data_IF_901687093616
#
_entry.id   IF_901687093616
#
_cell.length_a   1.000
_cell.length_b   1.000
_cell.length_c   1.000
_cell.angle_alpha   90.00
_cell.angle_beta   90.00
_cell.angle_gamma   90.00
#
_symmetry.space_group_name_H-M   'P 1'
#
loop_
_entity.id
_entity.type
_entity.pdbx_description
1 polymer ?
#
# COMPACT_ATOMS: atom_id res chain seq x y z
N UNK A 1 2.94 -0.76 -17.94
CA UNK A 1 2.44 -0.89 -16.82
C UNK A 1 2.74 -1.73 -16.08
N UNK A 2 2.37 -2.98 -16.80
CA UNK A 2 2.52 -4.62 -15.71
C UNK A 2 3.65 -5.07 -16.72
N UNK A 3 3.91 -4.50 -17.80
CA UNK A 3 5.56 -5.14 -18.36
C UNK A 3 6.56 -4.47 -17.73
N UNK A 4 6.08 -3.37 -16.82
CA UNK A 4 7.42 -2.59 -16.13
C UNK A 4 7.54 -3.58 -14.66
N UNK A 5 6.83 -3.96 -14.11
CA UNK A 5 6.44 -4.73 -13.21
C UNK A 5 6.78 -5.83 -12.74
N UNK A 6 6.56 -6.60 -14.20
CA UNK A 6 5.89 -7.96 -14.35
C UNK A 6 6.27 -7.92 -15.91
N UNK A 7 7.71 -8.14 -16.35
CA UNK A 7 8.27 -8.12 -17.89
C UNK A 7 7.71 -9.45 -18.20
N UNK A 8 7.94 -10.54 -17.19
CA UNK A 8 7.32 -11.66 -17.92
C UNK A 8 6.06 -12.27 -17.75
N UNK A 9 5.05 -11.36 -17.47
CA UNK A 9 3.63 -11.27 -17.41
C UNK A 9 3.57 -11.38 -16.09
N UNK A 10 2.44 -11.44 -15.68
CA UNK A 10 1.54 -11.50 -13.94
C UNK A 10 1.48 -12.67 -13.30
N UNK A 11 1.18 -13.60 -14.23
CA UNK A 11 1.81 -15.01 -13.41
C UNK A 11 2.93 -15.63 -13.01
N UNK A 12 3.61 -14.99 -13.42
CA UNK A 12 5.03 -15.25 -12.98
C UNK A 12 5.45 -14.11 -12.04
N UNK A 13 4.75 -12.96 -11.84
CA UNK A 13 5.20 -12.19 -11.20
C UNK A 13 5.19 -12.44 -9.43
N UNK A 14 6.58 -12.07 -8.93
CA UNK A 14 6.29 -12.53 -7.18
C UNK A 14 5.53 -11.79 -6.71
N UNK A 15 5.04 -10.25 -7.30
CA UNK A 15 3.53 -9.82 -6.79
C UNK A 15 2.18 -10.63 -6.96
N UNK A 16 2.01 -11.68 -7.70
CA UNK A 16 1.09 -12.61 -7.76
C UNK A 16 0.53 -13.10 -6.12
N UNK A 17 1.58 -13.52 -5.21
CA UNK A 17 1.51 -14.07 -4.03
C UNK A 17 0.86 -12.90 -2.90
N UNK A 18 0.43 -11.21 -3.68
CA UNK A 18 -0.22 -10.67 -2.41
C UNK A 18 -1.77 -11.45 -2.32
N UNK A 19 -2.44 -11.56 -3.46
CA UNK A 19 -3.49 -12.37 -4.21
C UNK A 19 -3.80 -14.06 -4.06
N UNK A 20 -2.79 -14.47 -4.80
CA UNK A 20 -2.86 -16.13 -4.90
C UNK A 20 -1.81 -16.51 -3.78
N UNK A 21 -2.22 -16.54 -2.84
CA UNK A 21 -0.88 -17.48 -1.56
C UNK A 21 -0.90 -18.81 -1.76
N UNK A 22 -0.42 -19.57 -1.53
CA UNK A 22 0.11 -21.18 -0.84
C UNK A 22 -1.25 -21.35 0.03
N UNK A 23 -1.69 -22.63 0.42
CA UNK A 23 -2.30 -22.95 1.24
C UNK A 23 -1.05 -22.86 2.82
N UNK A 24 0.06 -23.51 2.69
CA UNK A 24 0.91 -23.06 3.13
C UNK A 24 1.51 -21.64 3.85
N UNK A 25 1.62 -20.60 2.91
CA UNK A 25 1.58 -19.45 3.68
C UNK A 25 0.22 -18.72 4.39
N UNK A 26 -0.89 -19.32 3.86
CA UNK A 26 -2.26 -19.30 4.50
C UNK A 26 -2.49 -19.44 5.85
N UNK A 27 -1.61 -21.10 6.18
CA UNK A 27 -1.72 -21.46 7.47
C UNK A 27 -1.04 -21.02 8.58
N UNK A 28 0.29 -20.25 7.76
CA UNK A 28 1.28 -19.61 8.58
C UNK A 28 1.08 -17.92 9.15
N UNK A 29 -0.05 -17.39 8.07
CA UNK A 29 -0.84 -16.19 8.45
C UNK A 29 -1.81 -16.54 9.65
N UNK A 30 -2.00 -17.43 9.33
CA UNK A 30 -3.34 -17.50 10.04
C UNK A 30 -2.79 -18.31 11.60
N UNK A 31 -2.15 -18.76 12.39
CA UNK A 31 -0.88 -18.98 13.10
C UNK A 31 -0.21 -18.02 13.56
N UNK A 32 0.28 -17.04 13.43
CA UNK A 32 0.28 -15.63 13.50
C UNK A 32 -0.47 -15.27 14.31
N UNK A 33 -1.58 -14.90 13.44
CA UNK A 33 -3.20 -14.18 14.09
C UNK A 33 -3.53 -15.16 15.44
N UNK A 34 -3.44 -16.56 15.70
CA UNK A 34 -4.10 -17.17 16.22
C UNK A 34 -2.86 -17.15 17.54
N UNK A 35 -1.99 -16.32 17.65
CA UNK A 35 -0.97 -16.56 18.76
C UNK A 35 -0.81 -15.11 19.49
N UNK A 36 -0.94 -14.57 18.52
CA UNK A 36 -1.24 -13.15 18.82
C UNK A 36 -2.57 -12.70 19.08
N UNK A 37 -3.37 -13.72 19.02
CA UNK A 37 -5.38 -13.01 19.97
C UNK A 37 -4.43 -13.58 21.11
N UNK A 38 -4.24 -14.92 21.03
CA UNK A 38 -4.46 -15.64 22.22
C UNK A 38 -3.26 -14.68 23.12
N UNK A 39 -2.50 -14.32 23.16
CA UNK A 39 -1.67 -13.82 23.77
C UNK A 39 -2.35 -12.67 24.08
N UNK A 40 -3.46 -11.43 23.39
CA UNK A 40 -4.25 -10.12 23.78
C UNK A 40 -5.12 -10.65 24.68
N UNK A 41 -5.80 -11.98 24.91
CA UNK A 41 -6.87 -12.42 25.34
C UNK A 41 -6.50 -12.83 27.20
N UNK A 42 -5.31 -13.45 27.35
CA UNK A 42 -4.40 -13.57 28.36
C UNK A 42 -4.04 -12.15 29.03
N UNK A 43 -4.03 -11.21 28.54
CA UNK A 43 -3.56 -9.65 29.00
C UNK A 43 -4.88 -9.29 29.51
N UNK A 44 -6.21 -9.34 28.56
CA UNK A 44 -7.26 -8.98 29.20
C UNK A 44 -8.22 -9.29 30.21
N UNK A 45 -7.96 -11.38 30.03
CA UNK A 45 -8.29 -12.43 31.36
C UNK A 45 -7.14 -11.41 32.45
N UNK A 46 -6.49 -10.81 32.75
CA UNK A 46 -5.59 -10.51 33.73
C UNK A 46 -6.00 -9.25 34.35
N UNK A 47 -7.00 -8.62 33.27
CA UNK A 47 -7.42 -6.92 33.71
C UNK A 47 -8.47 -6.90 34.02
N UNK A 48 -9.64 -7.91 33.53
CA UNK A 48 -10.75 -7.39 33.57
C UNK A 48 -11.83 -8.60 34.87
N UNK A 49 -10.80 -10.04 35.27
CA UNK A 49 -11.06 -10.91 36.05
C UNK A 49 -11.98 -11.82 35.20
N UNK A 50 -12.75 -11.35 33.75
CA UNK A 50 -13.94 -12.35 33.11
C UNK A 50 -13.17 -13.51 32.43
N UNK A 51 -13.63 -14.29 32.77
CA UNK A 51 -13.72 -15.49 32.03
C UNK A 51 -14.38 -15.96 30.80
N UNK A 52 -13.95 -15.33 30.07
CA UNK A 52 -14.36 -15.85 28.64
C UNK A 52 -13.92 -17.15 28.18
N UNK A 53 -14.33 -18.27 28.15
CA UNK A 53 -13.81 -19.83 28.03
C UNK A 53 -13.72 -20.24 26.59
N UNK A 54 -14.03 -19.51 25.41
CA UNK A 54 -14.51 -19.59 24.01
C UNK A 54 -12.92 -19.70 23.43
N UNK A 55 -11.85 -20.58 23.68
CA UNK A 55 -10.78 -21.28 23.07
C UNK A 55 -10.83 -21.92 21.68
N UNK A 56 -10.69 -21.11 20.88
CA UNK A 56 -10.53 -21.82 19.28
C UNK A 56 -9.70 -22.57 19.55
N UNK A 57 -10.01 -23.83 18.81
CA UNK A 57 -8.48 -24.81 18.06
C UNK A 57 -7.28 -23.78 17.17
N UNK A 58 -6.55 -24.26 17.17
CA UNK A 58 -5.31 -23.22 16.20
C UNK A 58 -5.60 -23.91 14.74
N UNK A 59 -5.78 -23.45 14.00
CA UNK A 59 -5.98 -23.22 12.07
C UNK A 59 -5.21 -24.79 11.83
N UNK A 60 -5.83 -25.77 11.03
CA UNK A 60 -4.78 -27.10 10.35
C UNK A 60 -4.84 -26.82 8.90
N UNK A 61 -4.15 -27.68 8.76
CA UNK A 61 -3.30 -27.21 7.26
C UNK A 61 -4.62 -28.36 6.34
N UNK A 62 -4.97 -29.13 7.24
CA UNK A 62 -5.82 -30.25 6.49
C UNK A 62 -6.95 -29.56 5.98
N UNK A 63 -7.69 -28.50 7.31
CA UNK A 63 -8.97 -27.84 7.35
C UNK A 63 -8.37 -26.89 5.81
N UNK A 64 -7.58 -26.53 5.67
CA UNK A 64 -6.83 -25.25 4.92
C UNK A 64 -7.17 -25.78 3.62
N UNK A 65 -6.97 -26.92 3.01
CA UNK A 65 -6.65 -27.51 1.99
C UNK A 65 -8.28 -28.02 1.49
N UNK A 66 -9.34 -28.06 2.68
CA UNK A 66 -10.29 -28.36 1.84
C UNK A 66 -11.18 -27.43 1.40
N UNK A 67 -10.91 -26.45 2.17
CA UNK A 67 -11.72 -25.18 2.20
C UNK A 67 -10.76 -23.86 0.91
N UNK A 68 -9.77 -24.37 0.77
CA UNK A 68 -8.66 -23.88 -0.41
C UNK A 68 -9.39 -23.88 -1.91
N UNK A 69 -9.86 -22.82 -2.61
CA UNK A 69 -10.00 -23.17 -3.70
C UNK A 69 -9.19 -21.94 -4.73
N UNK A 70 -8.58 -22.37 -5.91
CA UNK A 70 -7.61 -21.00 -6.34
C UNK A 70 -8.29 -20.59 -7.36
N UNK A 71 -8.21 -19.57 -6.85
CA UNK A 71 -9.17 -18.31 -7.96
C UNK A 71 -8.42 -18.17 -9.43
N UNK A 72 -8.86 -18.13 -10.14
CA UNK A 72 -8.60 -17.15 -11.65
C UNK A 72 -7.54 -15.81 -11.51
N UNK A 73 -6.48 -15.53 -12.19
CA UNK A 73 -5.69 -14.69 -11.95
C UNK A 73 -6.73 -13.44 -13.01
N UNK A 74 -6.72 -12.35 -12.62
CA UNK A 74 -7.43 -11.32 -12.77
C UNK A 74 -6.56 -10.13 -12.43
N UNK A 75 -5.72 -10.21 -13.86
CA UNK A 75 -4.17 -9.26 -14.12
C UNK A 75 -4.89 -7.89 -13.69
N UNK A 76 -5.64 -7.64 -14.71
CA UNK A 76 -5.97 -5.99 -14.82
C UNK A 76 -6.38 -5.19 -13.28
N UNK A 77 -7.36 -5.68 -12.73
CA UNK A 77 -7.51 -6.11 -11.14
C UNK A 77 -6.59 -5.67 -10.65
N UNK A 78 -5.66 -7.31 -10.25
CA UNK A 78 -4.59 -7.14 -9.22
C UNK A 78 -3.57 -5.94 -9.25
N UNK A 79 -3.58 -5.93 -10.70
CA UNK A 79 -2.59 -4.95 -11.12
C UNK A 79 -3.00 -3.68 -10.37
N UNK A 80 -4.28 -2.93 -10.72
CA UNK A 80 -4.62 -1.86 -10.15
C UNK A 80 -5.09 -2.06 -8.66
N UNK A 81 -5.22 -2.90 -7.95
CA UNK A 81 -5.72 -2.93 -6.71
C UNK A 81 -3.71 -2.47 -5.68
N UNK A 82 -2.78 -3.77 -6.29
CA UNK A 82 -1.81 -3.51 -5.80
C UNK A 82 -1.09 -2.21 -5.95
N UNK A 83 -1.33 -1.39 -6.74
CA UNK A 83 -1.19 -0.15 -7.50
C UNK A 83 -1.93 0.77 -6.55
N UNK A 84 -3.27 0.37 -6.47
CA UNK A 84 -3.80 1.21 -5.38
C UNK A 84 -3.50 1.57 -3.74
N UNK A 85 -2.90 0.51 -3.51
CA UNK A 85 -2.61 0.19 -2.04
C UNK A 85 -1.27 0.61 -2.13
N UNK A 86 -0.15 1.36 -2.73
CA UNK A 86 1.13 1.11 -3.07
C UNK A 86 0.47 3.37 -2.88
N UNK A 87 -0.28 3.33 -4.05
CA UNK A 87 -0.63 4.83 -4.33
C UNK A 87 -1.28 5.64 -2.61
N UNK A 88 -2.18 4.71 -1.92
CA UNK A 88 -2.60 5.11 -0.82
C UNK A 88 -1.37 4.81 0.01
N UNK A 89 -0.40 4.12 0.58
CA UNK A 89 0.86 4.50 1.85
C UNK A 89 1.59 6.29 0.88
N UNK A 90 1.72 6.44 -0.28
CA UNK A 90 2.43 7.14 -0.62
C UNK A 90 1.49 8.95 0.02
N UNK A 91 0.59 8.87 -0.35
CA UNK A 91 -0.38 9.93 -0.28
C UNK A 91 -1.48 9.92 1.11
N UNK A 92 -1.15 8.99 1.77
CA UNK A 92 -2.15 8.92 2.98
C UNK A 92 -1.47 9.74 3.98
N UNK A 93 -0.01 10.06 3.89
CA UNK A 93 0.50 10.93 5.20
C UNK A 93 0.27 12.20 4.55
N UNK A 94 1.02 12.59 3.35
CA UNK A 94 1.05 13.74 2.32
C UNK A 94 -0.10 14.67 2.10
N UNK A 95 -1.32 14.03 1.51
CA UNK A 95 -2.55 14.27 1.31
C UNK A 95 -2.46 15.57 0.27
N UNK A 96 -1.60 15.90 -0.30
CA UNK A 96 -1.35 16.78 -1.34
C UNK A 96 -0.58 16.30 -2.68
N UNK A 97 -1.59 16.77 -3.91
CA UNK A 97 -0.78 16.41 -5.19
C UNK A 97 -1.19 17.20 -6.07
N UNK A 98 -0.06 17.82 -6.99
CA UNK A 98 -0.18 18.99 -7.93
C UNK A 98 -1.08 18.48 -9.26
N UNK A 99 -2.17 19.01 -9.27
CA UNK A 99 -2.96 19.01 -10.60
C UNK A 99 -2.20 19.06 -12.04
N UNK A 100 -2.04 18.55 -12.85
CA UNK A 100 -2.27 18.67 -14.18
C UNK A 100 -2.09 20.30 -14.76
N UNK A 101 -3.03 21.41 -14.28
CA UNK A 101 -2.59 22.73 -14.43
C UNK A 101 -2.05 23.86 -13.66
N UNK A 102 -0.65 22.79 -12.20
CA UNK A 102 -0.37 23.04 -11.38
C UNK A 102 -0.57 23.48 -10.43
N UNK A 103 -1.73 23.17 -9.87
CA UNK A 103 -2.46 23.55 -8.90
C UNK A 103 -2.19 22.09 -7.59
N UNK A 104 -1.72 23.18 -6.44
CA UNK A 104 -1.57 21.93 -5.55
C UNK A 104 -3.35 22.14 -4.59
N UNK A 105 -3.59 21.00 -4.28
CA UNK A 105 -5.25 20.42 -4.45
C UNK A 105 -4.52 19.56 -3.29
N UNK A 106 -5.00 19.88 -1.83
CA UNK A 106 -5.11 18.68 -0.53
C UNK A 106 -6.67 17.82 -0.59
N UNK A 107 -6.15 16.14 -1.42
CA UNK A 107 -6.71 15.25 -1.45
C UNK A 107 -7.48 15.09 0.61
N UNK A 108 -7.22 15.99 1.24
CA UNK A 108 -7.81 15.81 2.24
C UNK A 108 -7.19 14.53 3.20
N UNK A 109 -8.40 14.07 4.34
CA UNK A 109 -7.98 13.34 4.90
C UNK A 109 -7.92 11.57 4.16
N UNK A 110 -6.88 10.56 5.03
CA UNK A 110 -7.29 8.96 4.61
C UNK A 110 -8.42 8.55 3.48
N UNK A 111 -9.43 8.90 4.08
CA UNK A 111 -10.85 8.63 3.63
C UNK A 111 -11.37 9.32 2.17
N UNK A 112 -10.62 10.47 1.70
CA UNK A 112 -10.94 11.36 0.47
C UNK A 112 -9.74 10.87 -0.32
N UNK A 113 -8.50 10.63 0.08
CA UNK A 113 -6.92 9.81 -0.46
C UNK A 113 -7.80 8.40 -1.34
N UNK A 114 -8.01 7.50 -0.51
CA UNK A 114 -9.05 6.46 -1.12
C UNK A 114 -10.01 6.66 -1.88
N UNK A 115 -11.13 7.74 -1.67
CA UNK A 115 -11.63 7.79 -2.59
C UNK A 115 -11.43 8.47 -3.71
N UNK A 116 -10.79 9.78 -3.98
CA UNK A 116 -9.88 9.75 -4.93
C UNK A 116 -8.88 8.70 -6.18
N UNK A 117 -8.49 8.00 -4.95
CA UNK A 117 -7.49 6.97 -6.07
C UNK A 117 -8.95 5.91 -6.74
N UNK A 118 -9.50 5.35 -5.75
CA UNK A 118 -10.64 4.52 -6.55
C UNK A 118 -11.77 5.08 -7.78
N UNK A 119 -11.76 6.59 -7.52
CA UNK A 119 -12.63 7.76 -8.99
C UNK A 119 -11.68 6.91 -10.07
N UNK A 120 -10.55 7.43 -10.34
CA UNK A 120 -9.11 7.72 -11.09
C UNK A 120 -8.44 6.33 -11.56
N UNK A 121 -8.23 4.97 -10.54
CA UNK A 121 -7.85 3.68 -10.94
C UNK A 121 -9.09 3.09 -11.48
N UNK A 122 -10.16 2.98 -11.10
CA UNK A 122 -11.45 1.70 -11.73
C UNK A 122 -12.10 2.84 -12.58
N UNK A 123 -11.93 4.01 -13.21
CA UNK A 123 -13.08 4.33 -14.02
C UNK A 123 -14.58 3.87 -13.64
N UNK A 124 -15.24 3.31 -12.91
CA UNK A 124 -16.57 3.23 -12.74
C UNK A 124 -16.97 4.44 -12.03
N UNK A 125 -17.96 4.99 -12.14
CA UNK A 125 -18.58 6.74 -12.02
C UNK A 125 -19.49 6.28 -10.96
N UNK A 126 -20.11 5.28 -10.79
CA UNK A 126 -21.11 4.91 -10.27
C UNK A 126 -21.70 3.22 -9.39
N UNK A 127 -20.90 2.96 -8.43
CA UNK A 127 -21.87 2.11 -7.39
C UNK A 127 -21.42 2.20 -6.16
N UNK A 128 -22.46 2.42 -5.62
CA UNK A 128 -22.62 2.80 -3.89
C UNK A 128 -21.36 3.05 -3.33
N UNK A 129 -22.09 4.29 -2.50
CA UNK A 129 -21.05 5.00 -2.02
C UNK A 129 -20.61 4.10 -0.64
N UNK A 130 -20.68 2.98 -0.18
CA UNK A 130 -20.49 1.56 1.43
C UNK A 130 -19.44 1.33 0.41
N UNK A 131 -19.26 0.74 -0.85
CA UNK A 131 -18.47 -0.98 -1.04
C UNK A 131 -17.28 -0.22 -1.03
N UNK A 132 -16.67 0.96 -1.28
CA UNK A 132 -15.83 1.78 -1.67
C UNK A 132 -14.87 2.21 -0.81
N UNK A 133 -15.54 2.66 0.44
CA UNK A 133 -15.16 3.71 1.33
C UNK A 133 -14.01 2.93 2.07
N UNK A 134 -13.36 1.75 1.90
CA UNK A 134 -12.32 1.12 2.49
C UNK A 134 -11.22 0.32 1.38
N UNK A 135 -11.68 0.37 0.35
CA UNK A 135 -10.99 -0.38 -0.92
C UNK A 135 -9.20 -0.08 -0.12
N UNK A 136 -8.82 0.62 -0.48
CA UNK A 136 -7.39 1.36 -0.11
C UNK A 136 -6.92 1.62 1.30
N UNK A 137 -7.79 2.32 2.43
CA UNK A 137 -8.08 2.15 3.51
C UNK A 137 -6.71 1.76 4.34
N UNK A 138 -6.34 0.18 4.25
CA UNK A 138 -5.38 0.00 4.95
C UNK A 138 -3.96 -0.63 4.49
N UNK A 139 -4.12 0.07 3.45
CA UNK A 139 -3.28 -0.24 2.10
C UNK A 139 -2.52 -1.24 2.39
N UNK A 140 -1.17 -1.19 1.94
CA UNK A 140 -0.04 -2.39 2.56
C UNK A 140 0.20 -3.19 3.50
N UNK A 141 -1.26 -3.18 4.41
CA UNK A 141 -0.74 -3.46 5.65
C UNK A 141 -1.13 -5.43 5.71
N UNK A 142 -1.73 -5.38 4.81
CA UNK A 142 -2.21 -7.26 5.04
C UNK A 142 -1.17 -8.04 3.87
N UNK A 143 -0.74 -7.47 2.96
CA UNK A 143 0.33 -7.70 1.30
C UNK A 143 1.46 -7.58 1.75
N UNK A 144 2.11 -6.65 2.42
CA UNK A 144 3.46 -6.17 2.08
C UNK A 144 4.56 -7.05 2.78
N UNK A 145 4.09 -8.33 3.67
CA UNK A 145 4.88 -9.35 3.89
C UNK A 145 4.27 -10.45 2.81
N UNK A 146 3.94 -10.09 1.86
CA UNK A 146 3.78 -11.40 1.09
C UNK A 146 4.72 -11.41 -0.27
N UNK A 147 5.13 -10.32 -0.62
CA UNK A 147 5.87 -9.83 -1.66
C UNK A 147 6.63 -8.73 -1.31
N UNK A 148 7.96 -9.22 -2.41
CA UNK A 148 8.55 -7.47 -2.41
C UNK A 148 7.62 -6.20 -3.36
N UNK A 149 7.13 -5.62 -2.63
CA UNK A 149 6.45 -4.40 -3.35
C UNK A 149 7.72 -3.06 -3.89
N UNK A 150 8.93 -3.18 -3.42
CA UNK A 150 9.67 -2.27 -3.93
C UNK A 150 9.81 -2.14 -5.94
N UNK A 151 9.51 -2.98 -6.63
CA UNK A 151 9.62 -2.70 -7.61
C UNK A 151 8.47 -1.78 -8.21
N UNK A 152 6.94 -1.66 -7.31
CA UNK A 152 6.05 -1.14 -7.66
C UNK A 152 6.45 0.22 -7.00
N UNK A 153 6.80 0.34 -6.64
CA UNK A 153 7.24 1.67 -6.05
C UNK A 153 7.64 2.37 -6.63
N UNK A 154 9.11 2.10 -6.82
CA UNK A 154 9.98 2.45 -7.85
C UNK A 154 9.23 2.71 -9.02
N UNK A 155 8.50 2.08 -10.01
CA UNK A 155 7.61 2.12 -10.91
C UNK A 155 7.06 3.34 -10.82
N UNK A 156 6.07 3.39 -9.68
CA UNK A 156 5.81 4.69 -9.11
C UNK A 156 6.39 6.30 -8.68
N UNK A 157 7.41 5.83 -8.29
CA UNK A 157 8.42 7.23 -7.99
C UNK A 157 8.97 7.50 -9.58
N UNK A 158 9.43 6.63 -9.56
CA UNK A 158 9.84 6.91 -11.78
C UNK A 158 8.64 7.70 -11.90
N UNK A 159 8.04 7.50 -12.21
CA UNK A 159 6.45 8.30 -13.19
C UNK A 159 6.26 9.42 -12.94
N UNK A 160 6.36 9.70 -11.34
CA UNK A 160 6.27 10.75 -10.90
C UNK A 160 7.21 11.67 -10.54
N UNK A 161 8.01 11.47 -10.49
CA UNK A 161 9.51 12.20 -10.67
C UNK A 161 9.40 12.55 -12.39
N UNK A 162 9.27 11.71 -13.25
CA UNK A 162 9.01 12.54 -14.64
C UNK A 162 7.92 13.45 -15.02
N UNK A 163 6.88 13.35 -14.47
CA UNK A 163 5.57 14.04 -14.62
C UNK A 163 6.84 16.00 -13.60
N UNK A 164 7.07 15.43 -12.50
CA UNK A 164 7.30 16.98 -12.19
C UNK A 164 8.27 17.37 -12.66
N UNK A 165 9.25 16.20 -13.02
CA UNK A 165 10.31 16.72 -14.35
C UNK A 165 10.20 18.21 -15.40
N UNK A 166 8.98 17.11 -16.09
CA UNK A 166 8.10 17.83 -17.03
C UNK A 166 7.58 19.00 -17.04
N UNK A 167 6.61 18.71 -15.90
CA UNK A 167 5.97 20.06 -15.48
C UNK A 167 7.45 21.62 -15.06
N UNK A 168 8.22 20.71 -14.41
CA UNK A 168 9.13 22.33 -14.13
C UNK A 168 9.53 23.21 -15.50
N UNK A 169 10.17 21.77 -16.68
CA UNK A 169 10.58 22.42 -17.63
C UNK A 169 9.26 23.17 -18.76
N UNK A 170 8.12 22.75 -18.32
CA UNK A 170 6.89 23.41 -18.70
C UNK A 170 6.50 24.33 -18.31
N UNK A 171 6.88 24.77 -17.05
CA UNK A 171 6.54 26.35 -16.40
C UNK A 171 8.30 27.00 -15.76
N UNK A 172 8.75 27.92 -16.41
CA UNK A 172 10.23 28.45 -16.53
C UNK A 172 8.89 29.52 -14.78
N UNK A 173 10.02 28.64 -14.11
CA UNK A 173 9.78 29.46 -12.61
C UNK A 173 9.73 28.46 -11.69
N UNK A 174 9.22 27.22 -11.52
CA UNK A 174 9.25 26.49 -10.66
C UNK A 174 10.43 25.46 -10.64
N UNK A 175 10.82 25.32 -9.16
CA UNK A 175 11.93 24.51 -9.06
C UNK A 175 12.38 23.54 -8.31
N UNK A 176 12.37 22.60 -8.55
CA UNK A 176 12.60 21.22 -7.57
C UNK A 176 12.41 21.78 -6.65
N UNK A 177 11.94 21.02 -5.49
CA UNK A 177 12.50 20.86 -4.05
C UNK A 177 13.39 20.19 -3.61
N UNK A 178 14.76 20.38 -3.07
CA UNK A 178 15.93 19.84 -3.56
C UNK A 178 17.41 20.04 -3.93
N UNK A 179 17.62 20.60 -4.89
CA UNK A 179 18.79 21.44 -5.33
C UNK A 179 19.23 22.41 -4.63
N UNK A 180 20.33 22.04 -3.27
CA UNK A 180 20.82 23.25 -2.72
C UNK A 180 21.74 23.20 -3.55
N UNK A 181 22.26 24.65 -3.87
CA UNK A 181 23.22 25.90 -4.43
C UNK A 181 23.90 25.22 -3.87
N UNK A 182 25.61 25.21 -4.79
CA UNK A 182 26.98 25.04 -4.63
C UNK A 182 27.45 26.24 -3.91
N UNK A 183 28.56 26.11 -3.49
CA UNK A 183 28.38 27.08 -1.99
C UNK A 183 28.92 28.31 -2.36
N UNK A 184 28.42 29.71 -1.49
CA UNK A 184 28.70 30.57 -1.43
C UNK A 184 29.79 30.61 0.03
N UNK A 185 30.97 30.80 0.27
CA UNK A 185 31.91 31.16 0.76
C UNK A 185 31.45 31.92 1.86
N UNK A 186 31.62 31.27 3.15
CA UNK A 186 31.65 31.80 4.37
C UNK A 186 31.00 30.72 5.80
N UNK A 187 32.46 31.09 6.83
CA UNK A 187 32.55 30.02 8.03
C UNK A 187 31.84 30.22 8.71
N UNK A 188 31.50 28.84 10.11
CA UNK A 188 31.34 28.42 11.30
C UNK A 188 30.19 27.84 11.04
N UNK A 189 30.28 26.32 11.89
CA UNK A 189 29.18 26.12 12.76
C UNK A 189 28.75 24.93 12.71
N UNK A 190 29.38 23.50 12.71
CA UNK A 190 28.76 22.81 14.02
C UNK A 190 27.27 21.86 13.21
N UNK A 191 27.72 20.06 12.92
CA UNK A 191 26.62 19.46 13.80
C UNK A 191 25.12 20.10 13.04
N UNK A 192 24.39 18.74 13.34
CA UNK A 192 24.12 17.31 13.05
C UNK A 192 22.93 16.79 12.47
N UNK A 193 23.58 15.26 11.81
CA UNK A 193 22.22 14.31 11.14
C UNK A 193 21.69 13.96 12.57
N UNK A 194 20.38 13.26 12.01
CA UNK A 194 19.76 12.10 12.82
C UNK A 194 18.20 12.85 12.26
N UNK A 195 17.41 11.96 12.04
CA UNK A 195 16.69 10.84 11.35
C UNK A 195 16.45 10.14 10.17
#
# INVERSE_FOLDING_TARGET
MVSEIAPDGWEHSPQLACFHRSPERVLEERLLIHRNLEQLRRVWKCRDGASSEVSYPAPTLDELRREYSSQPVRQDEEVTEVMGLCLWDIFSDNHEVITADGWLVNIGSFRRADAFLNEHLTRQRHDSRHRRYLRFYMATIWISGRADLTPVYAMIFRRLSALWRRLCLSLPGVRAPGVRGAPRSGTVGDQLLRF
#
